data_IF_007691291897
#
_entry.id   IF_007691291897
#
_cell.length_a   1.000
_cell.length_b   1.000
_cell.length_c   1.000
_cell.angle_alpha   90.00
_cell.angle_beta   90.00
_cell.angle_gamma   90.00
#
_symmetry.space_group_name_H-M   'P 1'
#
loop_
_entity.id
_entity.type
_entity.pdbx_description
1 polymer ?
#
# COMPACT_ATOMS: atom_id res chain seq x y z
N UNK A 1 -1.26 8.88 -20.40
CA UNK A 1 -0.44 9.20 -19.53
C UNK A 1 -1.33 9.86 -18.51
N UNK A 2 -1.74 9.11 -17.06
CA UNK A 2 -2.91 9.50 -16.33
C UNK A 2 -1.90 10.78 -15.60
N UNK A 3 -3.06 12.11 -15.45
CA UNK A 3 -2.97 13.28 -15.05
C UNK A 3 -3.15 13.47 -13.73
N UNK A 4 -4.15 12.88 -13.07
CA UNK A 4 -4.38 12.96 -11.89
C UNK A 4 -5.09 11.68 -11.28
N UNK A 5 -4.84 11.30 -9.91
CA UNK A 5 -5.04 10.34 -9.48
C UNK A 5 -5.92 10.92 -8.20
N UNK A 6 -7.56 10.27 -7.83
CA UNK A 6 -8.15 10.33 -7.04
C UNK A 6 -8.61 9.44 -6.00
N UNK A 7 -8.45 8.83 -4.64
CA UNK A 7 -8.78 7.98 -4.23
C UNK A 7 -9.57 8.15 -3.00
N UNK A 8 -10.70 7.29 -2.92
CA UNK A 8 -11.71 7.48 -2.01
C UNK A 8 -11.63 5.94 -1.03
N UNK A 9 -12.82 5.48 -0.41
CA UNK A 9 -12.59 4.60 0.57
C UNK A 9 -13.10 3.48 -0.51
N UNK A 10 -13.85 3.26 -1.15
CA UNK A 10 -14.94 2.38 -2.32
C UNK A 10 -13.81 2.78 -3.69
N UNK A 11 -13.60 3.89 -4.50
CA UNK A 11 -13.08 3.78 -5.66
C UNK A 11 -12.06 4.52 -5.77
N UNK A 12 -10.74 4.10 -6.57
CA UNK A 12 -9.71 4.81 -6.90
C UNK A 12 -9.87 5.49 -8.72
N UNK A 13 -9.71 6.22 -8.87
CA UNK A 13 -10.00 6.79 -10.20
C UNK A 13 -8.76 7.63 -10.26
N UNK A 14 -8.39 7.44 -12.10
CA UNK A 14 -7.35 7.86 -12.74
C UNK A 14 -7.94 8.96 -13.33
N UNK A 15 -7.44 10.04 -14.02
CA UNK A 15 -8.26 11.09 -15.23
C UNK A 15 -6.57 10.96 -15.78
N UNK A 16 -7.31 10.81 -17.52
CA UNK A 16 -6.17 10.59 -18.73
C UNK A 16 -6.24 11.89 -18.82
N UNK A 17 -5.63 12.21 -20.16
CA UNK A 17 -4.54 14.19 -20.44
C UNK A 17 -5.72 14.68 -20.04
N UNK A 18 -5.06 15.62 -19.91
CA UNK A 18 -5.80 17.17 -20.15
C UNK A 18 -6.35 17.66 -21.44
N UNK A 19 -8.11 17.78 -21.77
CA UNK A 19 -8.48 17.44 -22.76
C UNK A 19 -9.28 16.16 -23.50
N UNK A 20 -9.58 15.03 -22.35
CA UNK A 20 -9.98 13.77 -22.89
C UNK A 20 -10.96 13.80 -21.27
N UNK A 21 -12.58 13.45 -21.72
CA UNK A 21 -13.18 13.23 -20.84
C UNK A 21 -13.31 11.96 -19.54
N UNK A 22 -12.09 11.01 -20.58
CA UNK A 22 -11.87 9.92 -20.25
C UNK A 22 -11.72 9.59 -18.39
N UNK A 23 -12.30 9.51 -17.51
CA UNK A 23 -12.44 8.85 -16.28
C UNK A 23 -11.94 7.76 -15.91
N UNK A 24 -11.03 6.65 -15.85
CA UNK A 24 -10.87 5.77 -15.67
C UNK A 24 -11.30 5.44 -14.20
N UNK A 25 -11.85 4.44 -13.54
CA UNK A 25 -12.58 3.96 -12.69
C UNK A 25 -12.00 2.58 -11.71
N UNK A 26 -11.41 2.30 -10.96
CA UNK A 26 -11.35 0.72 -10.42
C UNK A 26 -11.80 0.64 -9.04
N UNK A 27 -12.86 -0.44 -8.81
CA UNK A 27 -13.25 -0.67 -7.38
C UNK A 27 -13.27 -1.79 -7.19
N UNK A 28 -12.65 -2.20 -5.86
CA UNK A 28 -12.08 -3.65 -5.90
C UNK A 28 -13.23 -4.80 -5.64
N UNK A 29 -12.89 -5.97 -5.79
CA UNK A 29 -13.92 -7.09 -6.41
C UNK A 29 -14.40 -7.71 -5.12
N UNK A 30 -14.36 -7.12 -3.56
CA UNK A 30 -14.32 -7.55 -2.83
C UNK A 30 -15.93 -6.95 -2.18
N UNK A 31 -16.47 -7.75 -1.14
CA UNK A 31 -17.89 -7.30 -0.31
C UNK A 31 -17.72 -6.21 1.18
N UNK A 32 -16.33 -6.13 0.98
CA UNK A 32 -15.58 -5.03 2.09
C UNK A 32 -15.49 -3.73 1.37
N UNK A 33 -15.24 -2.38 1.99
CA UNK A 33 -15.15 -1.36 1.59
C UNK A 33 -12.88 -1.35 1.56
N UNK A 34 -12.85 -1.49 0.58
CA UNK A 34 -10.92 -1.37 0.93
C UNK A 34 -10.54 -0.50 1.15
N UNK A 35 -10.87 1.12 1.31
CA UNK A 35 -10.29 2.45 2.31
C UNK A 35 -8.92 2.07 0.78
N UNK A 36 -8.70 2.83 -0.05
CA UNK A 36 -7.64 2.97 -1.13
C UNK A 36 -6.92 4.25 -0.26
N UNK A 37 -5.72 4.51 -0.24
CA UNK A 37 -4.85 5.38 0.49
C UNK A 37 -3.65 6.17 -0.17
N UNK A 38 -3.16 4.68 -1.21
CA UNK A 38 -1.70 4.96 -1.69
C UNK A 38 -1.66 5.06 -3.21
N UNK A 39 -0.99 5.56 -3.77
CA UNK A 39 -0.60 5.31 -4.98
C UNK A 39 0.60 5.48 -5.64
N UNK A 40 1.48 4.67 -6.02
CA UNK A 40 2.85 4.41 -6.24
C UNK A 40 2.91 4.04 -7.96
N UNK A 41 3.55 4.60 -8.62
CA UNK A 41 4.29 4.24 -10.17
C UNK A 41 5.11 3.32 -10.16
N UNK A 42 5.18 2.59 -10.86
CA UNK A 42 6.45 1.90 -11.24
C UNK A 42 6.48 1.32 -12.80
N UNK A 43 7.22 1.82 -13.17
CA UNK A 43 7.05 1.93 -15.04
C UNK A 43 6.08 1.90 -15.03
N UNK A 44 5.00 1.10 -16.25
CA UNK A 44 3.59 0.91 -16.78
C UNK A 44 2.70 0.72 -15.35
N UNK A 45 2.60 0.12 -14.48
CA UNK A 45 2.09 -0.28 -13.27
C UNK A 45 1.83 0.92 -12.35
N UNK A 46 0.87 0.59 -11.88
CA UNK A 46 0.15 1.84 -10.35
C UNK A 46 0.04 0.46 -9.21
N UNK A 47 0.48 0.70 -8.33
CA UNK A 47 0.72 -0.02 -7.03
C UNK A 47 -0.43 0.70 -5.94
N UNK A 48 -1.29 0.40 -5.74
CA UNK A 48 -2.60 0.96 -5.27
C UNK A 48 -2.60 0.20 -3.80
N UNK A 49 -2.44 0.98 -2.45
CA UNK A 49 -2.41 0.42 -1.30
C UNK A 49 -3.75 0.52 -0.81
N UNK A 50 -4.24 -0.50 -0.04
CA UNK A 50 -5.67 -0.26 0.55
C UNK A 50 -5.77 -1.71 1.83
N UNK A 51 -6.97 -1.75 2.22
CA UNK A 51 -7.07 -2.27 3.40
C UNK A 51 -6.36 -3.71 2.91
N UNK A 52 -5.94 -4.46 3.87
CA UNK A 52 -5.37 -5.94 3.46
C UNK A 52 -4.56 -6.48 1.97
N UNK A 53 -4.96 -4.87 1.09
CA UNK A 53 -4.11 -5.52 -0.25
C UNK A 53 -3.55 -4.72 -0.77
N UNK A 54 -2.52 -4.76 -1.84
CA UNK A 54 -2.02 -3.47 -2.63
C UNK A 54 -2.24 -4.25 -4.04
N UNK A 55 -3.37 -3.69 -4.56
CA UNK A 55 -3.29 -3.81 -6.40
C UNK A 55 -1.85 -3.20 -6.95
N UNK A 56 -1.75 -3.84 -8.41
CA UNK A 56 -1.37 -3.74 -9.20
C UNK A 56 -1.73 -3.65 -10.65
N UNK A 57 -2.23 -2.21 -10.78
CA UNK A 57 -2.86 -1.73 -11.83
C UNK A 57 -2.55 -1.22 -13.23
N UNK A 58 -3.21 -1.84 -13.95
CA UNK A 58 -2.25 -1.17 -15.63
C UNK A 58 -2.31 0.45 -15.60
N UNK A 59 -1.17 1.11 -16.01
CA UNK A 59 -1.35 2.77 -15.80
C UNK A 59 -2.64 3.02 -16.99
N UNK A 60 -2.64 1.99 -17.59
CA UNK A 60 -3.81 2.53 -18.99
C UNK A 60 -4.92 2.40 -19.12
N UNK A 61 -5.51 1.36 -18.39
CA UNK A 61 -7.20 0.54 -18.45
C UNK A 61 -7.51 0.82 -17.05
N UNK A 62 -6.65 1.10 -15.91
CA UNK A 62 -6.43 -0.02 -14.60
C UNK A 62 -7.04 -1.15 -14.42
N UNK A 63 -6.58 -1.74 -15.37
CA UNK A 63 -6.83 -3.18 -15.54
C UNK A 63 -6.00 -4.05 -14.30
N UNK A 64 -6.57 -5.17 -13.10
CA UNK A 64 -5.91 -5.72 -12.49
C UNK A 64 -5.15 -6.31 -13.09
N UNK A 65 -3.70 -5.91 -12.73
CA UNK A 65 -2.22 -7.66 -13.60
C UNK A 65 -1.70 -7.91 -12.19
N UNK A 66 -2.24 -7.97 -11.24
CA UNK A 66 -1.54 -9.15 -9.65
C UNK A 66 -2.12 -8.03 -8.43
N UNK A 67 -2.45 -9.05 -7.33
CA UNK A 67 -2.97 -8.11 -6.20
C UNK A 67 -1.29 -9.02 -5.23
N UNK A 68 -1.37 -8.25 -4.34
CA UNK A 68 -0.48 -9.05 -2.83
C UNK A 68 -1.52 -8.63 -1.77
N UNK A 69 -2.07 -9.91 -1.25
CA UNK A 69 -3.05 -9.94 -0.07
C UNK A 69 -2.02 -10.09 1.26
N UNK A 70 -2.01 -9.07 2.29
CA UNK A 70 -1.71 -8.74 3.09
C UNK A 70 -2.44 -8.75 4.23
N UNK A 71 -3.70 -9.48 4.88
CA UNK A 71 -4.58 -9.55 6.04
C UNK A 71 -3.62 -9.48 7.34
N UNK A 72 -4.42 -9.14 8.49
CA UNK A 72 -3.26 -9.51 10.17
C UNK A 72 -3.60 -10.71 9.79
N UNK A 73 -3.13 -11.46 10.76
CA UNK A 73 -2.93 -12.85 11.27
C UNK A 73 -4.09 -12.63 12.42
N UNK A 74 -4.93 -13.87 12.16
CA UNK A 74 -6.52 -13.70 13.20
C UNK A 74 -6.62 -13.64 14.66
N UNK A 75 -5.10 -14.39 15.28
CA UNK A 75 -4.98 -14.00 16.85
C UNK A 75 -4.95 -12.42 17.10
N UNK A 76 -4.14 -11.78 15.85
CA UNK A 76 -4.01 -10.14 16.14
C UNK A 76 -5.23 -9.40 16.00
N UNK A 77 -6.03 -9.59 15.39
CA UNK A 77 -7.68 -9.18 14.97
C UNK A 77 -8.08 -9.67 16.08
N UNK A 78 -8.61 -10.56 16.51
CA UNK A 78 -8.96 -11.55 17.72
C UNK A 78 -8.32 -10.73 18.88
N UNK A 79 -7.53 -10.29 19.34
CA UNK A 79 -6.59 -9.70 20.58
C UNK A 79 -6.91 -8.21 20.19
N UNK A 80 -6.88 -7.53 18.85
CA UNK A 80 -7.28 -6.28 18.83
C UNK A 80 -8.86 -5.67 19.22
N UNK A 81 -9.61 -6.50 18.73
CA UNK A 81 -11.30 -6.43 19.45
C UNK A 81 -11.51 -6.52 21.08
N UNK A 82 -10.86 -7.52 21.83
CA UNK A 82 -10.85 -8.15 23.20
C UNK A 82 -10.32 -7.18 23.63
N UNK A 83 -9.20 -5.75 23.14
CA UNK A 83 -8.88 -4.61 23.43
C UNK A 83 -10.05 -3.74 23.44
N UNK A 84 -11.07 -3.87 22.99
CA UNK A 84 -12.59 -2.82 22.83
C UNK A 84 -11.94 -1.83 21.44
N UNK A 85 -11.49 -2.67 20.82
CA UNK A 85 -11.37 -1.20 18.92
C UNK A 85 -12.38 -2.40 18.35
N UNK A 86 -12.84 -1.56 17.41
CA UNK A 86 -13.95 -2.31 16.01
C UNK A 86 -12.90 -2.92 15.31
N UNK A 87 -14.41 -4.13 14.76
CA UNK A 87 -13.59 -5.09 13.98
C UNK A 87 -13.15 -4.59 12.29
N UNK A 88 -13.76 -3.76 12.10
CA UNK A 88 -13.29 -2.89 10.46
C UNK A 88 -11.99 -2.07 11.29
N UNK A 89 -11.75 -1.35 12.24
CA UNK A 89 -10.36 -1.13 12.68
C UNK A 89 -9.38 -1.92 12.58
N UNK A 90 -9.70 -3.25 13.52
CA UNK A 90 -8.47 -4.17 13.73
C UNK A 90 -8.49 -5.13 12.47
N UNK A 91 -7.92 -4.33 11.00
CA UNK A 91 -7.82 -4.79 9.83
C UNK A 91 -6.16 -4.20 9.47
N UNK A 92 -5.85 -4.84 8.60
CA UNK A 92 -4.80 -4.31 8.14
C UNK A 92 -4.55 -3.33 6.93
N UNK A 93 -4.54 -1.71 6.82
CA UNK A 93 -4.43 -0.66 6.14
C UNK A 93 -3.26 -0.45 5.73
N UNK A 94 -3.19 -0.39 4.61
CA UNK A 94 -1.77 -0.05 4.14
C UNK A 94 -1.41 1.57 4.23
N UNK A 95 -0.18 2.14 4.75
CA UNK A 95 0.04 3.39 4.98
C UNK A 95 1.26 3.78 4.38
N UNK A 96 1.88 2.89 4.46
CA UNK A 96 3.44 3.43 3.13
C UNK A 96 3.46 2.22 1.98
N UNK A 97 4.34 2.90 1.25
CA UNK A 97 4.75 2.31 0.29
C UNK A 97 5.97 2.75 -1.01
N UNK A 98 6.77 2.20 -0.58
CA UNK A 98 7.98 2.44 -1.77
C UNK A 98 8.80 1.29 -1.98
N UNK A 99 9.44 1.98 -3.43
CA UNK A 99 10.11 1.38 -4.03
C UNK A 99 11.63 1.44 -3.84
N UNK A 100 12.12 0.45 -3.25
CA UNK A 100 13.44 0.72 -2.58
C UNK A 100 14.67 0.34 -3.25
N UNK A 101 14.52 -0.49 -4.33
CA UNK A 101 15.58 -0.30 -5.39
C UNK A 101 14.66 -1.14 -6.72
N UNK A 102 15.01 -1.38 -7.42
CA UNK A 102 14.15 -1.82 -8.87
C UNK A 102 13.79 -3.73 -8.09
N UNK A 103 12.45 -3.72 -8.63
CA UNK A 103 11.82 -4.90 -7.74
C UNK A 103 12.01 -5.15 -6.49
N UNK A 104 11.93 -3.75 -5.57
CA UNK A 104 11.46 -4.07 -3.91
C UNK A 104 10.97 -3.59 -3.85
N UNK A 105 10.37 -3.97 -3.19
CA UNK A 105 9.15 -3.23 -2.51
C UNK A 105 9.08 -3.16 -0.69
N UNK A 106 8.92 -2.49 -0.47
CA UNK A 106 8.69 -1.69 1.28
C UNK A 106 7.05 -1.64 1.04
N UNK A 107 5.88 -2.16 1.88
CA UNK A 107 5.51 -1.65 2.68
C UNK A 107 4.97 -1.66 4.02
N UNK A 108 4.12 -0.79 4.79
CA UNK A 108 3.81 -1.13 5.59
C UNK A 108 2.38 -0.53 6.12
N UNK A 109 2.23 -1.29 6.87
CA UNK A 109 0.01 -1.44 7.79
C UNK A 109 0.22 -1.41 9.06
N UNK A 110 -0.93 -0.77 9.14
CA UNK A 110 -1.42 -1.08 10.45
C UNK A 110 -1.54 -2.25 11.77
N UNK A 111 -1.64 -3.37 10.93
CA UNK A 111 -2.03 -4.86 11.00
C UNK A 111 -2.52 -4.61 12.57
N UNK A 112 -3.70 -4.39 12.19
CA UNK A 112 -4.45 -4.21 13.31
C UNK A 112 -3.89 -3.81 14.85
N UNK A 113 -3.69 -2.67 15.04
CA UNK A 113 -2.90 -1.90 15.62
C UNK A 113 -1.57 -2.56 16.10
N UNK A 114 -0.99 -3.33 15.67
CA UNK A 114 0.61 -3.62 15.93
C UNK A 114 1.29 -3.47 14.43
N UNK A 115 1.65 -2.11 13.99
CA UNK A 115 2.42 -1.53 12.82
C UNK A 115 3.34 -2.69 12.66
N UNK A 116 3.68 -2.85 11.17
CA UNK A 116 4.55 -3.69 10.48
C UNK A 116 4.91 -3.35 9.36
N UNK A 117 5.78 -3.47 9.09
CA UNK A 117 6.73 -3.60 7.73
C UNK A 117 7.28 -4.47 7.16
N UNK A 118 6.97 -4.87 5.74
CA UNK A 118 7.42 -5.46 5.00
C UNK A 118 8.13 -5.63 3.88
N UNK A 119 9.22 -6.35 3.36
CA UNK A 119 10.16 -6.00 2.12
C UNK A 119 9.78 -7.47 1.42
N UNK A 120 9.15 -6.72 0.26
CA UNK A 120 9.06 -7.79 -0.91
C UNK A 120 10.07 -7.76 -1.72
N UNK A 121 10.46 -8.41 -2.34
CA UNK A 121 11.16 -9.05 -4.14
C UNK A 121 9.67 -9.29 -4.83
N UNK A 122 9.63 -7.94 -5.62
CA UNK A 122 8.97 -8.69 -6.84
C UNK A 122 9.12 -9.28 -7.94
N UNK A 123 9.00 -10.27 -8.86
CA UNK A 123 8.78 -10.91 -9.68
C UNK A 123 7.69 -10.87 -10.77
N UNK A 124 7.88 -11.61 -11.95
CA UNK A 124 6.77 -11.63 -12.87
C UNK A 124 5.60 -11.18 -12.66
N UNK A 125 5.58 -13.05 -11.39
CA UNK A 125 3.98 -13.10 -10.94
C UNK A 125 3.63 -13.33 -10.13
N UNK A 126 4.39 -12.79 -8.78
CA UNK A 126 4.55 -12.95 -7.23
C UNK A 126 4.89 -11.58 -6.39
N UNK A 127 4.89 -11.72 -5.03
CA UNK A 127 5.41 -11.22 -4.78
C UNK A 127 6.11 -11.66 -3.29
N UNK A 128 7.29 -11.71 -3.22
CA UNK A 128 8.11 -12.93 -2.38
C UNK A 128 8.59 -12.05 -1.03
N UNK A 129 7.97 -12.57 0.14
CA UNK A 129 8.30 -11.81 1.33
C UNK A 129 9.94 -12.28 2.01
N UNK A 130 10.68 -10.94 1.86
CA UNK A 130 12.07 -11.44 2.19
C UNK A 130 12.62 -10.99 3.88
N UNK A 131 11.72 -9.71 4.28
CA UNK A 131 11.77 -9.82 5.52
C UNK A 131 10.80 -8.97 6.20
N UNK A 132 10.42 -9.42 7.57
CA UNK A 132 9.08 -8.56 8.49
C UNK A 132 9.80 -7.83 9.34
N UNK A 133 9.62 -6.19 9.51
CA UNK A 133 10.44 -5.58 10.71
C UNK A 133 8.94 -5.31 11.41
N UNK A 134 8.77 -4.34 12.73
CA UNK A 134 8.35 -3.50 13.39
C UNK A 134 8.13 -2.18 12.74
N UNK A 135 6.84 -1.85 12.38
CA UNK A 135 5.80 -1.09 11.57
C UNK A 135 6.11 0.26 12.65
N UNK A 136 6.43 0.02 13.65
CA UNK A 136 6.72 1.36 14.63
C UNK A 136 7.33 2.22 14.29
N UNK A 137 6.95 3.98 14.86
CA UNK A 137 7.62 5.11 14.56
C UNK A 137 7.29 5.14 12.74
N UNK A 138 7.26 3.93 11.52
CA UNK A 138 6.97 4.30 10.61
C UNK A 138 5.37 4.56 10.06
N UNK A 139 4.90 3.63 10.58
CA UNK A 139 3.27 3.26 10.64
C UNK A 139 2.37 3.70 11.43
N UNK A 140 1.45 4.43 11.35
CA UNK A 140 0.51 4.54 12.36
C UNK A 140 -0.32 3.61 13.04
N UNK A 141 -0.20 3.13 14.49
CA UNK A 141 -1.38 2.04 15.02
C UNK A 141 -2.63 1.83 14.48
N UNK A 142 -3.17 3.66 14.19
CA UNK A 142 -5.05 3.44 14.44
C UNK A 142 -4.93 4.10 12.74
N UNK A 143 -5.75 3.35 12.04
CA UNK A 143 -6.13 3.70 10.73
C UNK A 143 -6.25 4.78 10.42
N UNK A 144 -6.84 5.57 11.53
CA UNK A 144 -7.69 7.04 11.57
C UNK A 144 -7.17 8.27 11.52
N UNK A 145 -5.65 7.87 12.11
CA UNK A 145 -4.36 8.52 12.48
C UNK A 145 -3.83 9.28 11.00
N UNK A 146 -3.67 10.66 10.70
CA UNK A 146 -3.07 10.93 9.97
C UNK A 146 -1.57 10.82 9.64
N UNK A 147 -0.83 10.29 8.87
CA UNK A 147 0.25 10.41 8.73
C UNK A 147 0.56 10.59 7.38
N UNK A 148 1.82 10.69 7.34
CA UNK A 148 2.62 10.97 6.23
C UNK A 148 4.36 10.71 6.60
N UNK A 149 4.44 8.96 5.15
CA UNK A 149 6.12 9.08 5.35
C UNK A 149 6.55 9.13 4.32
N UNK A 150 8.06 9.60 4.50
CA UNK A 150 8.64 10.24 3.58
C UNK A 150 10.04 9.05 3.38
N UNK A 151 10.58 9.11 2.30
CA UNK A 151 11.26 7.54 1.96
C UNK A 151 12.66 8.43 1.31
N UNK A 152 13.88 8.81 2.00
CA UNK A 152 15.19 9.62 2.28
C UNK A 152 15.65 8.10 1.69
N UNK A 153 16.18 8.10 0.06
CA UNK A 153 17.60 7.17 -0.54
C UNK A 153 18.47 7.89 0.47
N UNK A 154 19.62 7.39 1.37
CA UNK A 154 20.92 8.13 1.90
C UNK A 154 21.43 7.75 0.74
N UNK A 155 22.06 8.28 -0.34
CA UNK A 155 22.86 7.83 -0.63
C UNK A 155 24.44 8.15 -0.48
N UNK A 156 24.52 6.66 0.82
CA UNK A 156 26.15 6.69 1.13
C UNK A 156 27.16 7.02 -0.10
N UNK A 157 27.50 7.65 -0.53
CA UNK A 157 28.91 8.09 -0.67
C UNK A 157 30.00 7.05 -0.24
N UNK A 158 30.75 6.42 -1.25
CA UNK A 158 31.63 5.62 -0.60
C UNK A 158 33.20 6.33 -0.47
N UNK A 159 33.15 6.89 0.43
CA UNK A 159 34.48 7.52 0.94
C UNK A 159 34.57 8.86 1.83
N UNK A 160 34.75 8.12 2.85
CA UNK A 160 35.33 8.83 4.04
C UNK A 160 35.44 7.81 5.23
N UNK A 161 37.08 7.72 4.76
CA UNK A 161 38.11 7.04 5.49
C UNK A 161 38.12 8.31 6.86
N UNK A 162 38.51 8.30 8.10
CA UNK A 162 39.05 9.01 9.09
C UNK A 162 40.24 7.71 9.86
#
# INVERSE_FOLDING_TARGET
MLANCFLDDQIFMAQGKPGSEDVLRFAGNETAIDHFKLVLRDGNSLLVGARNVVFNLSIHDLTEQQRLLWSSPEDDVKMCVMKGKDEEACQNYIRTMVITAPGRLLICGTNSFRPKCHYYQINANNYSLEAEKSGQVVCPYDPKHNSTAVFAAINSAPGMSE
#
